data_IF_301180096497
#
_entry.id   IF_301180096497
#
_cell.length_a   1.000
_cell.length_b   1.000
_cell.length_c   1.000
_cell.angle_alpha   90.00
_cell.angle_beta   90.00
_cell.angle_gamma   90.00
#
_symmetry.space_group_name_H-M   'P 1'
#
loop_
_entity.id
_entity.type
_entity.pdbx_description
1 polymer ?
#
# COMPACT_ATOMS: atom_id res chain seq x y z
N UNK A 1 -8.17 77.01 36.20
CA UNK A 1 -7.71 75.58 36.13
C UNK A 1 -8.83 74.68 35.83
N UNK A 2 -7.58 74.13 34.07
CA UNK A 2 -8.53 73.27 32.87
C UNK A 2 -7.74 71.91 33.58
N UNK A 3 -9.36 70.87 33.49
CA UNK A 3 -9.36 69.62 33.89
C UNK A 3 -8.74 68.69 32.74
N UNK A 4 -8.09 68.26 32.94
CA UNK A 4 -7.56 67.46 31.61
C UNK A 4 -7.84 66.22 31.22
N UNK A 5 -9.19 66.13 30.96
CA UNK A 5 -9.47 64.83 30.02
C UNK A 5 -8.40 63.97 29.38
N UNK A 6 -7.91 62.89 30.40
CA UNK A 6 -7.69 61.59 29.98
C UNK A 6 -8.99 61.02 29.34
N UNK A 7 -8.77 60.87 27.64
CA UNK A 7 -10.04 59.87 27.13
C UNK A 7 -9.39 58.33 26.68
N UNK A 8 -9.54 57.64 28.14
CA UNK A 8 -9.33 56.48 27.69
C UNK A 8 -11.14 55.57 27.28
N UNK A 9 -11.64 55.44 26.30
CA UNK A 9 -12.76 54.68 26.00
C UNK A 9 -12.24 53.26 25.97
N UNK A 10 -13.36 53.17 26.56
CA UNK A 10 -12.83 50.99 26.58
C UNK A 10 -13.84 50.95 25.12
N UNK A 11 -12.60 50.82 24.16
CA UNK A 11 -12.83 50.56 22.90
C UNK A 11 -13.67 49.03 23.42
N UNK A 12 -14.52 48.81 22.32
CA UNK A 12 -15.50 47.86 21.96
C UNK A 12 -14.71 46.81 21.75
N UNK A 13 -15.12 45.39 22.15
CA UNK A 13 -14.13 44.19 21.77
C UNK A 13 -13.86 43.91 20.42
N UNK A 14 -15.24 43.77 19.47
CA UNK A 14 -14.85 43.74 18.08
C UNK A 14 -13.65 45.25 17.41
N UNK A 15 -13.47 46.47 18.06
CA UNK A 15 -12.16 47.25 17.47
C UNK A 15 -11.08 46.66 17.48
N UNK A 16 -10.86 45.90 19.30
CA UNK A 16 -9.44 46.09 19.74
C UNK A 16 -9.27 44.32 18.42
N UNK A 17 -9.57 43.46 18.44
CA UNK A 17 -9.95 42.13 17.49
C UNK A 17 -9.41 42.71 15.62
N UNK A 18 -10.20 44.04 15.65
CA UNK A 18 -9.89 44.10 14.38
C UNK A 18 -8.68 44.89 14.33
N UNK A 19 -8.26 45.73 15.34
CA UNK A 19 -7.05 46.41 15.54
C UNK A 19 -5.87 45.21 15.68
N UNK A 20 -6.32 44.39 16.19
CA UNK A 20 -4.86 43.49 16.65
C UNK A 20 -4.56 42.41 14.99
N UNK A 21 -5.94 42.02 14.56
CA UNK A 21 -5.90 41.38 13.13
C UNK A 21 -5.36 41.85 11.97
N UNK A 22 -5.52 43.52 11.91
CA UNK A 22 -5.02 44.51 10.88
C UNK A 22 -3.59 44.77 11.27
N UNK A 23 -3.28 45.25 12.67
CA UNK A 23 -1.37 45.41 13.03
C UNK A 23 -0.75 43.67 13.03
N UNK A 24 -1.67 42.87 12.62
CA UNK A 24 -0.55 41.40 12.73
C UNK A 24 -0.05 41.31 11.38
N UNK A 25 1.29 41.29 11.06
CA UNK A 25 1.85 41.26 9.77
C UNK A 25 2.19 39.68 9.78
N UNK A 26 1.88 38.68 9.25
CA UNK A 26 1.74 36.78 9.08
C UNK A 26 2.23 36.15 8.33
N UNK A 27 2.86 35.37 8.27
CA UNK A 27 3.67 34.29 7.44
C UNK A 27 3.26 32.93 7.52
N UNK A 28 2.87 32.01 7.06
CA UNK A 28 2.23 30.92 6.93
C UNK A 28 2.90 29.87 5.91
N UNK A 29 3.98 29.22 6.15
CA UNK A 29 4.84 28.52 5.15
C UNK A 29 4.08 26.66 5.77
N UNK A 30 3.90 26.69 4.18
CA UNK A 30 3.49 25.27 3.84
C UNK A 30 3.72 23.90 3.21
N UNK A 31 4.60 23.00 3.39
CA UNK A 31 5.05 22.10 2.83
C UNK A 31 4.31 20.52 3.06
N UNK A 32 4.07 20.12 2.19
CA UNK A 32 3.21 18.84 2.05
C UNK A 32 3.89 17.84 0.82
N UNK A 33 4.67 16.95 1.35
CA UNK A 33 5.71 15.90 1.10
C UNK A 33 4.51 14.49 1.12
N UNK A 34 3.66 14.25 -0.31
CA UNK A 34 3.14 12.86 -0.40
C UNK A 34 3.92 11.89 -1.30
N UNK A 35 4.18 10.74 -0.82
CA UNK A 35 4.76 10.03 -1.53
C UNK A 35 4.29 8.40 -1.25
N UNK A 36 2.97 7.89 -2.43
CA UNK A 36 2.64 6.25 -2.19
C UNK A 36 3.28 5.53 -3.19
N UNK A 37 3.86 4.76 -3.52
CA UNK A 37 4.47 3.22 -4.29
C UNK A 37 3.06 1.86 -4.06
N UNK A 38 2.37 1.57 -4.78
CA UNK A 38 1.83 -0.02 -4.38
C UNK A 38 2.16 -0.32 -6.05
N UNK A 39 2.96 -1.72 -5.31
CA UNK A 39 3.18 -2.30 -6.39
C UNK A 39 2.05 -3.55 -6.53
N UNK A 40 2.10 -3.97 -7.94
CA UNK A 40 0.99 -4.56 -8.22
C UNK A 40 1.14 -5.88 -8.56
N UNK A 41 0.26 -6.70 -6.87
CA UNK A 41 0.28 -7.90 -7.15
C UNK A 41 -0.50 -9.08 -7.59
N UNK A 42 -1.61 -8.16 -8.73
CA UNK A 42 -2.40 -8.76 -9.17
C UNK A 42 -2.26 -10.34 -10.54
N UNK A 43 -1.75 -10.17 -10.88
CA UNK A 43 -0.92 -11.12 -11.42
C UNK A 43 -0.96 -12.41 -10.62
N UNK A 44 -0.15 -12.50 -9.50
CA UNK A 44 0.46 -13.71 -8.71
C UNK A 44 -0.89 -14.59 -8.65
N UNK A 45 -2.26 -14.62 -8.42
CA UNK A 45 -3.17 -15.34 -8.23
C UNK A 45 -3.12 -16.29 -9.95
N UNK A 46 -3.54 -15.41 -10.83
CA UNK A 46 -3.61 -15.77 -12.49
C UNK A 46 -2.70 -16.71 -12.97
N UNK A 47 -0.84 -16.73 -12.24
CA UNK A 47 0.17 -17.28 -12.28
C UNK A 47 -0.28 -18.37 -12.02
N UNK A 48 -0.59 -19.09 -10.65
CA UNK A 48 -0.83 -20.11 -9.73
C UNK A 48 -2.36 -20.58 -10.13
N UNK A 49 -3.25 -20.04 -10.58
CA UNK A 49 -4.37 -20.96 -10.91
C UNK A 49 -3.76 -21.95 -12.06
N UNK A 50 -3.05 -20.70 -13.52
CA UNK A 50 -2.63 -21.18 -14.55
C UNK A 50 -1.94 -22.62 -14.75
N UNK A 51 -0.73 -22.20 -13.52
CA UNK A 51 0.21 -23.56 -13.36
C UNK A 51 -0.01 -24.93 -13.25
N UNK A 52 -1.06 -24.97 -12.33
CA UNK A 52 -1.95 -26.19 -12.40
C UNK A 52 -2.04 -27.00 -13.73
N UNK A 53 -3.07 -26.28 -15.08
CA UNK A 53 -3.66 -26.45 -16.14
C UNK A 53 -2.22 -26.63 -17.45
N UNK A 54 -1.11 -25.67 -17.02
CA UNK A 54 -0.04 -26.26 -17.76
C UNK A 54 0.84 -27.72 -17.51
N UNK A 55 0.68 -27.82 -15.91
CA UNK A 55 1.59 -29.10 -15.32
C UNK A 55 0.73 -30.42 -16.05
N UNK A 56 -0.80 -29.92 -15.98
CA UNK A 56 -1.64 -31.09 -16.73
C UNK A 56 -1.00 -31.26 -18.40
N UNK A 57 -1.03 -30.22 -19.14
CA UNK A 57 -0.19 -30.43 -20.63
C UNK A 57 1.04 -31.39 -20.25
N UNK A 58 1.50 -30.78 -19.74
CA UNK A 58 3.34 -31.17 -19.54
C UNK A 58 3.46 -32.60 -19.60
N UNK A 59 2.25 -33.54 -18.71
CA UNK A 59 2.15 -34.30 -18.14
C UNK A 59 1.46 -35.43 -19.38
N UNK A 60 0.90 -34.92 -19.97
CA UNK A 60 0.29 -36.05 -21.32
C UNK A 60 0.66 -34.94 -22.43
N UNK A 61 1.60 -34.88 -23.21
CA UNK A 61 1.86 -34.15 -24.32
C UNK A 61 1.05 -35.34 -25.34
N UNK A 62 0.99 -34.17 -26.86
CA UNK A 62 0.03 -34.57 -27.54
C UNK A 62 1.64 -35.58 -28.93
N UNK A 63 1.45 -36.65 -28.90
CA UNK A 63 2.67 -36.90 -29.96
C UNK A 63 1.89 -36.97 -30.94
N UNK A 64 2.54 -37.03 -32.24
CA UNK A 64 1.80 -36.97 -33.36
C UNK A 64 2.87 -37.85 -34.28
N UNK A 65 2.13 -39.04 -35.10
CA UNK A 65 3.39 -40.32 -36.05
C UNK A 65 3.47 -39.51 -37.16
N UNK A 66 5.09 -39.04 -37.09
CA UNK A 66 5.67 -38.79 -38.74
C UNK A 66 6.22 -40.41 -39.11
N UNK A 67 5.94 -40.12 -40.61
CA UNK A 67 6.42 -41.31 -41.11
C UNK A 67 7.73 -40.99 -41.96
N UNK A 68 8.78 -41.28 -41.95
CA UNK A 68 10.19 -41.22 -42.38
C UNK A 68 10.52 -42.02 -42.93
N UNK A 69 10.31 -41.94 -44.78
CA UNK A 69 10.16 -42.61 -45.96
C UNK A 69 11.87 -42.80 -46.82
N UNK A 70 12.30 -43.60 -46.43
CA UNK A 70 13.54 -43.88 -46.79
C UNK A 70 14.25 -45.35 -47.49
N UNK A 71 15.02 -45.01 -48.83
CA UNK A 71 15.07 -46.18 -49.36
C UNK A 71 16.28 -46.83 -48.92
N UNK A 72 16.20 -47.93 -48.24
CA UNK A 72 17.62 -48.79 -47.40
C UNK A 72 17.78 -49.72 -48.35
N UNK A 73 19.49 -50.41 -48.09
CA UNK A 73 19.10 -51.84 -48.37
C UNK A 73 18.82 -52.70 -47.83
N UNK A 74 18.07 -54.04 -49.02
CA UNK A 74 16.97 -54.86 -48.00
C UNK A 74 17.60 -55.11 -46.45
N UNK A 75 18.88 -55.74 -46.38
CA UNK A 75 19.48 -56.41 -45.19
C UNK A 75 19.45 -55.25 -43.85
N UNK A 76 19.12 -53.86 -43.97
CA UNK A 76 19.01 -52.77 -43.07
C UNK A 76 17.80 -52.17 -42.46
N UNK A 77 16.72 -52.64 -43.84
CA UNK A 77 15.55 -52.88 -43.23
C UNK A 77 14.77 -53.78 -42.54
N UNK A 78 14.04 -53.45 -40.90
CA UNK A 78 14.10 -54.19 -40.07
C UNK A 78 12.07 -54.97 -40.00
N UNK A 79 11.77 -53.96 -40.89
CA UNK A 79 10.11 -54.40 -40.86
C UNK A 79 9.37 -53.89 -42.21
N UNK A 80 8.68 -54.74 -43.33
CA UNK A 80 8.48 -54.48 -44.22
C UNK A 80 6.86 -54.01 -44.89
N UNK A 81 6.34 -53.28 -44.89
CA UNK A 81 5.07 -52.73 -45.34
C UNK A 81 4.20 -52.97 -46.16
N UNK A 82 2.70 -52.81 -46.36
CA UNK A 82 2.44 -53.06 -48.13
C UNK A 82 2.26 -51.80 -48.51
N UNK A 83 2.63 -50.39 -48.64
CA UNK A 83 3.33 -49.42 -48.99
C UNK A 83 4.72 -49.56 -49.55
N UNK A 84 5.50 -49.92 -48.57
CA UNK A 84 7.08 -50.45 -48.90
C UNK A 84 6.34 -51.31 -50.40
N UNK A 85 6.09 -52.98 -49.94
CA UNK A 85 5.84 -53.56 -51.43
C UNK A 85 5.25 -52.73 -52.44
N UNK A 86 3.80 -51.36 -52.37
CA UNK A 86 3.60 -51.14 -53.46
C UNK A 86 4.71 -50.56 -54.26
N UNK A 87 5.47 -49.79 -53.52
CA UNK A 87 6.83 -48.77 -53.82
C UNK A 87 7.63 -49.30 -54.62
N UNK A 88 8.04 -50.87 -54.23
CA UNK A 88 8.62 -51.74 -54.88
C UNK A 88 8.07 -51.93 -56.39
N UNK A 89 6.76 -52.57 -56.38
CA UNK A 89 6.32 -52.50 -57.24
C UNK A 89 6.53 -51.74 -58.85
N UNK A 90 6.67 -50.27 -57.79
CA UNK A 90 5.95 -49.29 -59.02
C UNK A 90 8.04 -48.69 -59.35
N UNK A 91 9.19 -49.32 -58.62
CA UNK A 91 10.11 -49.01 -59.00
C UNK A 91 11.02 -50.70 -59.19
N UNK A 92 11.17 -50.75 -60.28
CA UNK A 92 11.72 -52.10 -61.05
C UNK A 92 13.12 -51.84 -60.50
N UNK A 93 14.05 -50.89 -60.88
CA UNK A 93 15.15 -50.73 -60.57
C UNK A 93 15.67 -50.76 -59.20
N UNK A 94 14.92 -51.21 -58.37
CA UNK A 94 15.42 -51.57 -57.69
C UNK A 94 14.95 -52.83 -56.74
N UNK A 95 14.69 -54.02 -57.38
CA UNK A 95 14.79 -55.19 -57.53
C UNK A 95 16.38 -55.75 -58.25
N UNK A 96 16.90 -56.72 -57.79
CA UNK A 96 18.28 -57.33 -58.06
C UNK A 96 17.99 -58.66 -59.35
N UNK A 97 17.02 -59.76 -58.62
CA UNK A 97 16.89 -60.44 -58.80
C UNK A 97 15.38 -61.30 -59.15
N UNK A 98 15.16 -61.47 -60.55
CA UNK A 98 13.59 -62.37 -60.50
C UNK A 98 13.88 -63.79 -60.95
N UNK A 99 13.33 -64.77 -60.17
CA UNK A 99 13.32 -66.20 -60.40
C UNK A 99 12.36 -66.28 -61.21
N UNK A 100 12.10 -66.50 -62.76
CA UNK A 100 10.66 -66.98 -63.19
C UNK A 100 10.56 -68.79 -62.74
N UNK A 101 11.36 -69.61 -62.43
CA UNK A 101 10.58 -71.00 -61.95
C UNK A 101 10.17 -70.76 -60.38
N UNK A 102 10.35 -70.83 -59.65
CA UNK A 102 10.04 -70.42 -58.32
C UNK A 102 8.95 -68.97 -57.97
N UNK A 103 8.76 -67.80 -59.39
CA UNK A 103 7.73 -66.86 -59.17
C UNK A 103 8.41 -65.52 -58.00
N UNK A 104 9.87 -65.84 -57.40
CA UNK A 104 10.77 -65.17 -56.38
C UNK A 104 11.39 -63.82 -57.04
N UNK A 105 11.15 -62.66 -56.30
CA UNK A 105 11.39 -61.62 -56.57
C UNK A 105 11.93 -61.60 -55.32
N UNK A 106 13.81 -60.76 -55.53
CA UNK A 106 14.77 -60.61 -54.84
C UNK A 106 15.04 -58.66 -54.63
N UNK A 107 14.58 -58.20 -54.00
CA UNK A 107 14.95 -56.90 -54.37
C UNK A 107 16.39 -56.51 -53.25
N UNK A 108 17.01 -55.44 -53.83
CA UNK A 108 17.84 -55.10 -53.28
C UNK A 108 18.27 -53.91 -52.11
N UNK A 109 17.01 -52.76 -52.84
CA UNK A 109 17.12 -51.85 -51.68
C UNK A 109 15.02 -52.00 -51.49
N UNK A 110 14.44 -51.43 -50.62
CA UNK A 110 13.48 -50.95 -50.33
C UNK A 110 12.87 -50.15 -49.19
N UNK A 111 11.71 -49.37 -49.40
CA UNK A 111 11.22 -48.71 -48.56
C UNK A 111 11.06 -49.09 -47.54
N UNK A 112 12.02 -48.44 -46.29
CA UNK A 112 11.47 -48.12 -45.22
C UNK A 112 11.03 -47.23 -44.54
N UNK A 113 9.51 -47.66 -43.85
CA UNK A 113 8.77 -46.63 -43.17
C UNK A 113 8.62 -46.73 -41.77
N UNK A 114 10.01 -45.39 -40.98
CA UNK A 114 10.33 -45.38 -39.88
C UNK A 114 9.09 -44.08 -39.22
N UNK A 115 8.58 -45.03 -38.68
CA UNK A 115 7.14 -44.35 -37.53
C UNK A 115 7.74 -43.47 -36.69
N UNK A 116 8.46 -42.46 -36.55
CA UNK A 116 8.17 -41.80 -35.21
C UNK A 116 7.98 -40.48 -34.37
N UNK A 117 7.42 -40.94 -33.50
CA UNK A 117 6.49 -39.97 -32.05
C UNK A 117 7.28 -38.50 -32.42
N UNK A 118 6.96 -37.92 -32.85
CA UNK A 118 7.56 -36.28 -32.90
C UNK A 118 6.31 -35.49 -31.67
N UNK A 119 7.01 -34.93 -31.04
CA UNK A 119 6.28 -33.57 -30.18
C UNK A 119 6.24 -32.77 -30.20
N UNK A 120 6.46 -32.26 -32.04
CA UNK A 120 6.25 -31.03 -32.55
C UNK A 120 5.13 -30.92 -33.31
N UNK A 121 4.53 -30.34 -32.23
CA UNK A 121 2.93 -29.86 -33.26
C UNK A 121 2.69 -28.46 -32.23
N UNK A 122 1.95 -27.80 -32.81
CA UNK A 122 1.12 -26.12 -32.81
C UNK A 122 0.75 -25.70 -31.47
N UNK A 123 0.04 -26.85 -30.92
CA UNK A 123 -0.48 -26.95 -29.53
C UNK A 123 1.07 -26.72 -28.71
N UNK A 124 2.04 -28.09 -29.13
CA UNK A 124 3.51 -28.08 -28.14
C UNK A 124 4.43 -26.76 -28.01
N UNK A 125 4.36 -26.41 -29.29
CA UNK A 125 4.86 -24.75 -29.29
C UNK A 125 4.22 -24.09 -29.02
N UNK A 126 2.88 -23.65 -28.64
CA UNK A 126 2.18 -22.78 -27.88
C UNK A 126 2.77 -22.98 -26.73
N UNK A 127 2.16 -24.15 -25.75
CA UNK A 127 2.99 -24.42 -24.94
C UNK A 127 4.13 -23.56 -24.58
N UNK A 128 5.40 -24.40 -24.86
CA UNK A 128 6.44 -23.97 -24.64
C UNK A 128 6.57 -22.33 -24.71
N UNK A 129 6.20 -21.47 -26.17
CA UNK A 129 6.07 -20.17 -26.27
C UNK A 129 6.15 -19.86 -24.87
N UNK A 130 4.75 -20.04 -24.36
CA UNK A 130 3.76 -19.77 -23.27
C UNK A 130 4.98 -19.46 -22.12
N UNK A 131 5.22 -20.60 -21.34
CA UNK A 131 5.96 -20.51 -20.61
C UNK A 131 7.50 -20.13 -20.50
N UNK A 132 7.93 -19.55 -21.75
CA UNK A 132 8.97 -18.73 -22.14
C UNK A 132 8.58 -17.15 -21.97
N UNK A 133 7.48 -17.13 -21.78
CA UNK A 133 6.77 -16.03 -21.73
C UNK A 133 6.44 -15.32 -20.11
N UNK A 134 5.88 -16.37 -19.83
CA UNK A 134 5.87 -16.74 -18.09
C UNK A 134 7.25 -16.56 -17.60
N UNK A 135 8.07 -16.75 -17.87
CA UNK A 135 9.43 -16.94 -17.10
C UNK A 135 9.99 -15.25 -17.64
N UNK A 136 10.23 -14.93 -18.68
CA UNK A 136 10.50 -13.91 -18.99
C UNK A 136 9.40 -12.25 -18.12
N UNK A 137 8.69 -12.80 -18.00
CA UNK A 137 8.08 -11.77 -17.01
C UNK A 137 8.18 -11.79 -15.82
N UNK A 138 8.42 -13.15 -14.96
CA UNK A 138 8.61 -13.52 -13.70
C UNK A 138 9.94 -12.57 -13.52
N UNK A 139 10.71 -13.06 -14.29
CA UNK A 139 12.42 -12.43 -14.54
C UNK A 139 12.51 -10.81 -14.29
N UNK A 140 11.31 -10.40 -15.10
CA UNK A 140 11.14 -8.74 -15.46
C UNK A 140 10.64 -8.16 -14.02
N UNK A 141 9.49 -9.09 -13.48
CA UNK A 141 8.63 -8.01 -12.52
C UNK A 141 9.92 -8.53 -10.77
N UNK A 142 9.98 -9.72 -11.27
CA UNK A 142 11.12 -10.06 -9.41
C UNK A 142 11.89 -9.04 -9.52
N UNK A 143 12.70 -8.59 -10.38
CA UNK A 143 13.25 -7.35 -10.50
C UNK A 143 13.14 -6.21 -9.68
N UNK A 144 11.65 -5.88 -9.51
CA UNK A 144 11.36 -4.67 -9.09
C UNK A 144 10.75 -5.20 -7.80
N UNK A 145 10.43 -6.75 -7.34
CA UNK A 145 10.01 -7.01 -6.37
C UNK A 145 10.79 -6.25 -5.26
N UNK A 146 12.31 -5.83 -4.84
CA UNK A 146 13.51 -5.78 -3.87
C UNK A 146 12.75 -4.42 -2.54
N UNK A 147 11.44 -4.02 -3.85
CA UNK A 147 10.78 -2.65 -3.00
C UNK A 147 9.56 -2.91 -2.42
N UNK A 148 9.63 -2.61 -1.38
CA UNK A 148 7.90 -2.68 -0.51
C UNK A 148 6.98 -1.49 -1.14
N UNK A 149 5.76 -2.02 -0.82
CA UNK A 149 4.60 -0.67 -0.91
C UNK A 149 4.80 0.39 -0.02
N UNK A 150 5.11 1.42 0.01
CA UNK A 150 5.15 2.33 1.19
C UNK A 150 4.07 3.65 0.85
N UNK A 151 3.91 4.17 1.70
CA UNK A 151 3.38 5.53 2.19
C UNK A 151 3.90 6.37 2.93
N UNK A 152 4.26 7.68 2.32
CA UNK A 152 5.16 8.81 2.80
C UNK A 152 3.90 10.05 2.81
N UNK A 153 4.00 10.23 4.18
CA UNK A 153 2.74 11.61 4.42
C UNK A 153 3.50 12.54 5.32
N UNK A 154 4.38 13.30 4.57
CA UNK A 154 5.00 14.41 5.32
C UNK A 154 4.28 15.93 5.38
N UNK A 155 3.60 16.46 6.39
CA UNK A 155 2.99 17.75 6.92
C UNK A 155 3.93 18.45 7.05
N UNK A 156 4.99 19.79 7.13
CA UNK A 156 5.15 20.69 7.45
C UNK A 156 4.68 22.13 7.85
N UNK A 157 4.51 22.78 9.00
CA UNK A 157 3.86 24.25 8.45
C UNK A 157 4.45 25.13 9.64
N UNK A 158 4.70 25.82 9.52
CA UNK A 158 5.64 27.15 9.82
C UNK A 158 4.67 28.22 9.92
N UNK A 159 4.12 28.87 10.98
CA UNK A 159 3.65 30.28 11.05
C UNK A 159 4.50 30.94 12.26
N UNK A 160 5.06 32.43 11.33
CA UNK A 160 5.45 33.53 12.29
C UNK A 160 4.38 35.08 11.71
N UNK A 161 4.09 35.18 13.54
CA UNK A 161 3.27 36.22 13.49
C UNK A 161 4.15 37.56 14.25
N UNK A 162 3.82 38.38 13.98
CA UNK A 162 4.03 39.66 14.63
C UNK A 162 2.98 40.63 14.98
N UNK A 163 2.83 41.18 16.01
CA UNK A 163 1.79 42.44 16.06
C UNK A 163 2.11 42.89 17.27
N UNK A 164 1.73 44.55 16.86
CA UNK A 164 2.24 45.82 17.58
C UNK A 164 0.53 46.43 18.15
N UNK A 165 0.28 46.03 19.41
CA UNK A 165 -0.99 46.59 20.16
C UNK A 165 0.07 48.21 20.99
N UNK A 166 -0.01 49.42 20.46
CA UNK A 166 0.37 50.33 21.19
C UNK A 166 1.86 50.32 21.30
N UNK A 167 2.44 49.81 22.65
CA UNK A 167 3.00 49.94 23.40
C UNK A 167 3.83 48.21 23.65
N UNK A 168 3.19 47.49 23.41
CA UNK A 168 3.00 45.95 23.67
C UNK A 168 3.59 45.40 21.99
N UNK A 169 4.67 44.91 21.60
CA UNK A 169 4.63 43.85 21.15
C UNK A 169 4.61 42.25 20.90
N UNK A 170 3.91 41.54 20.19
CA UNK A 170 3.61 40.16 20.75
C UNK A 170 4.11 39.88 19.03
N UNK A 171 5.47 38.90 19.60
CA UNK A 171 5.53 37.60 18.97
C UNK A 171 5.01 36.49 18.74
N UNK A 172 4.83 35.16 17.94
CA UNK A 172 4.12 34.00 18.27
C UNK A 172 5.51 33.32 16.86
N UNK A 173 6.16 32.29 17.31
CA UNK A 173 6.57 31.46 15.79
C UNK A 173 5.84 30.18 16.43
N UNK A 174 5.26 29.29 15.46
CA UNK A 174 4.65 27.83 15.38
C UNK A 174 5.57 27.05 14.43
N UNK A 175 6.05 26.56 14.98
CA UNK A 175 6.45 25.14 13.68
C UNK A 175 5.73 23.79 14.17
N UNK A 176 4.89 22.79 13.02
CA UNK A 176 4.13 21.57 13.29
C UNK A 176 4.83 21.05 12.26
N UNK A 177 5.02 19.78 12.66
CA UNK A 177 5.67 18.66 11.40
C UNK A 177 4.70 17.34 12.03
N UNK A 178 4.63 16.74 11.04
CA UNK A 178 4.03 15.57 11.25
C UNK A 178 4.43 14.17 10.44
N UNK A 179 5.07 13.19 10.41
CA UNK A 179 5.48 12.38 9.64
C UNK A 179 4.67 10.88 10.00
N UNK A 180 3.62 10.67 8.89
CA UNK A 180 3.04 9.42 9.15
C UNK A 180 3.59 8.54 7.89
N UNK A 181 4.62 7.24 8.38
CA UNK A 181 5.30 6.40 6.79
C UNK A 181 4.69 4.79 7.34
N UNK A 182 3.90 4.44 6.66
CA UNK A 182 3.49 3.86 6.92
C UNK A 182 3.91 2.45 5.46
N UNK A 183 4.39 1.36 5.91
CA UNK A 183 4.98 0.45 5.10
C UNK A 183 3.48 -0.68 4.92
N UNK A 184 3.45 -0.79 3.88
CA UNK A 184 1.85 -1.88 3.76
C UNK A 184 2.82 -3.12 4.12
N UNK A 185 2.38 -3.53 5.77
CA UNK A 185 2.83 -4.81 6.12
C UNK A 185 1.92 -5.90 4.90
N UNK A 186 2.58 -6.81 4.48
CA UNK A 186 2.29 -7.90 3.77
C UNK A 186 0.74 -8.96 4.17
N UNK A 187 -0.28 -8.19 3.57
CA UNK A 187 -1.69 -9.62 4.18
C UNK A 187 -1.14 -11.01 3.30
N UNK A 188 -0.85 -12.02 4.53
CA UNK A 188 -0.92 -13.53 4.23
C UNK A 188 -1.93 -13.67 4.52
N UNK A 189 -2.08 -13.68 2.39
CA UNK A 189 -3.58 -14.61 1.96
C UNK A 189 -2.53 -16.38 1.75
N UNK A 190 -3.94 -17.08 2.68
CA UNK A 190 -3.55 -18.14 2.82
C UNK A 190 -2.55 -18.57 3.84
N UNK A 191 -1.74 -17.86 4.68
CA UNK A 191 -0.44 -17.89 5.48
C UNK A 191 0.59 -17.74 4.66
N UNK A 192 0.85 -17.61 3.78
CA UNK A 192 2.37 -17.25 3.07
C UNK A 192 2.51 -15.88 2.87
N UNK A 193 3.35 -15.39 2.81
CA UNK A 193 4.02 -13.87 2.33
C UNK A 193 4.08 -13.79 0.76
N UNK A 194 3.68 -12.68 0.15
CA UNK A 194 3.60 -12.57 -1.92
C UNK A 194 5.37 -13.22 -1.91
N UNK A 195 5.87 -12.61 -0.90
CA UNK A 195 7.22 -13.71 -1.76
C UNK A 195 8.06 -15.04 -1.88
N UNK A 196 6.93 -15.76 -0.77
CA UNK A 196 7.24 -17.08 -0.91
C UNK A 196 6.21 -17.45 -1.91
N UNK A 197 5.03 -17.30 -2.11
CA UNK A 197 4.52 -17.56 -3.45
C UNK A 197 4.78 -17.26 -4.67
N UNK A 198 5.60 -15.96 -4.69
CA UNK A 198 6.50 -16.06 -6.05
C UNK A 198 7.31 -17.07 -5.68
N UNK A 199 7.92 -17.23 -4.95
CA UNK A 199 9.31 -18.72 -4.99
C UNK A 199 8.28 -19.62 -5.53
N UNK A 200 7.45 -20.06 -5.32
CA UNK A 200 6.69 -21.17 -5.19
C UNK A 200 6.15 -21.36 -6.51
N UNK A 201 5.78 -19.91 -7.30
CA UNK A 201 5.54 -20.11 -8.84
C UNK A 201 6.87 -19.88 -10.10
N UNK A 202 8.05 -19.82 -9.06
CA UNK A 202 9.64 -19.80 -9.69
C UNK A 202 9.39 -21.04 -9.87
N UNK A 203 9.62 -21.98 -8.70
CA UNK A 203 10.07 -23.11 -8.46
C UNK A 203 9.20 -24.09 -9.60
N UNK A 204 7.77 -23.61 -9.74
CA UNK A 204 7.25 -24.24 -10.93
C UNK A 204 7.29 -24.09 -12.30
N UNK A 205 7.85 -23.26 -12.37
CA UNK A 205 7.91 -22.86 -13.77
C UNK A 205 9.43 -23.10 -14.26
N UNK A 206 10.40 -23.31 -12.95
CA UNK A 206 11.76 -24.64 -13.07
C UNK A 206 11.73 -25.85 -13.29
N UNK A 207 10.40 -26.28 -12.81
CA UNK A 207 10.23 -27.65 -12.77
C UNK A 207 9.52 -27.82 -14.39
N UNK A 208 8.62 -26.82 -15.21
CA UNK A 208 8.28 -27.01 -16.49
C UNK A 208 9.26 -26.95 -17.68
N UNK A 209 10.14 -26.29 -17.43
CA UNK A 209 11.75 -26.40 -18.30
C UNK A 209 11.95 -27.28 -18.21
N UNK A 210 12.34 -28.52 -17.49
CA UNK A 210 12.63 -29.96 -17.01
C UNK A 210 11.74 -30.63 -17.70
N UNK A 211 10.63 -30.50 -18.26
CA UNK A 211 9.47 -31.08 -18.41
C UNK A 211 10.00 -31.92 -19.90
N UNK A 212 9.83 -33.08 -20.54
CA UNK A 212 10.23 -33.73 -21.71
C UNK A 212 9.94 -32.95 -22.73
N UNK A 213 8.66 -32.45 -22.89
CA UNK A 213 8.09 -31.93 -23.97
C UNK A 213 8.58 -30.77 -23.98
N UNK A 214 9.31 -29.80 -23.19
CA UNK A 214 10.56 -28.64 -23.05
C UNK A 214 11.29 -28.58 -23.54
N UNK A 215 12.16 -29.89 -22.89
CA UNK A 215 13.43 -29.77 -23.38
C UNK A 215 13.71 -30.89 -24.93
N UNK A 216 12.88 -31.22 -25.49
CA UNK A 216 13.09 -31.78 -26.69
C UNK A 216 12.77 -30.98 -27.80
N UNK A 217 11.23 -30.18 -27.15
CA UNK A 217 11.72 -28.63 -28.44
C UNK A 217 12.29 -27.47 -28.34
N UNK A 218 13.04 -27.81 -27.02
CA UNK A 218 14.03 -26.21 -27.21
C UNK A 218 15.51 -27.26 -27.92
N UNK A 219 15.69 -28.54 -27.74
CA UNK A 219 16.34 -28.54 -28.52
C UNK A 219 16.56 -29.23 -29.66
N UNK A 220 15.33 -29.32 -29.94
CA UNK A 220 15.09 -29.41 -31.97
C UNK A 220 14.86 -27.86 -32.47
N UNK A 221 15.18 -26.84 -31.45
CA UNK A 221 15.41 -25.64 -32.52
C UNK A 221 13.97 -24.90 -32.45
N UNK A 222 12.66 -25.48 -32.00
CA UNK A 222 11.57 -25.57 -33.06
C UNK A 222 11.14 -23.83 -32.95
N UNK A 223 10.57 -23.25 -34.25
CA UNK A 223 9.81 -22.26 -34.05
C UNK A 223 8.88 -21.30 -33.05
N UNK A 224 9.12 -20.38 -32.41
CA UNK A 224 8.03 -20.14 -31.08
C UNK A 224 6.83 -19.48 -32.23
N UNK A 225 5.66 -19.69 -31.81
CA UNK A 225 4.37 -19.17 -32.21
C UNK A 225 4.23 -17.69 -31.67
N UNK A 226 4.10 -17.15 -33.09
CA UNK A 226 3.43 -15.91 -33.13
C UNK A 226 1.64 -15.45 -33.03
N UNK A 227 1.77 -14.12 -32.64
CA UNK A 227 0.60 -13.56 -32.40
C UNK A 227 0.10 -13.12 -33.94
N UNK A 228 -1.02 -13.51 -34.22
CA UNK A 228 -2.52 -14.26 -33.23
C UNK A 228 -1.88 -15.95 -33.29
N UNK A 229 -2.76 -16.27 -31.95
CA UNK A 229 -2.69 -17.45 -31.65
C UNK A 229 -3.85 -18.48 -32.47
N UNK A 230 -3.20 -19.35 -33.32
CA UNK A 230 -4.44 -20.09 -34.53
C UNK A 230 -4.92 -21.20 -33.17
N UNK A 231 -6.14 -20.61 -33.50
CA UNK A 231 -7.64 -21.21 -32.37
C UNK A 231 -7.70 -22.52 -33.34
N UNK A 232 -7.17 -23.53 -32.67
CA UNK A 232 -6.93 -24.93 -33.18
C UNK A 232 -8.60 -25.53 -32.28
N UNK A 233 -8.74 -26.89 -32.74
CA UNK A 233 -10.04 -27.75 -32.25
C UNK A 233 -9.29 -27.58 -30.66
N UNK A 234 -8.34 -28.44 -30.75
CA UNK A 234 -7.29 -28.54 -28.91
C UNK A 234 -7.23 -27.20 -28.11
N UNK A 235 -6.98 -26.06 -28.59
CA UNK A 235 -7.23 -24.87 -28.08
C UNK A 235 -8.53 -24.42 -27.36
N UNK A 236 -9.35 -24.83 -28.39
CA UNK A 236 -11.15 -24.16 -28.27
C UNK A 236 -11.57 -25.16 -27.43
N UNK A 237 -11.47 -26.44 -26.83
CA UNK A 237 -12.02 -27.29 -26.56
C UNK A 237 -12.00 -27.75 -25.24
N UNK A 238 -10.51 -28.28 -25.13
CA UNK A 238 -9.48 -28.42 -23.70
C UNK A 238 -9.36 -27.54 -22.88
N UNK A 239 -9.95 -27.82 -21.55
CA UNK A 239 -9.90 -26.49 -20.46
C UNK A 239 -8.43 -26.00 -19.84
N UNK A 240 -7.70 -26.98 -20.19
CA UNK A 240 -6.36 -26.71 -20.13
C UNK A 240 -5.65 -26.02 -20.85
N UNK A 241 -5.66 -25.89 -22.33
CA UNK A 241 -5.69 -25.10 -23.41
C UNK A 241 -6.48 -23.62 -23.57
N UNK A 242 -7.52 -23.79 -22.60
CA UNK A 242 -8.61 -22.65 -22.64
C UNK A 242 -8.17 -21.29 -21.61
N UNK A 243 -7.07 -21.87 -20.73
CA UNK A 243 -6.66 -21.55 -19.60
C UNK A 243 -4.99 -20.93 -19.80
N UNK A 244 -4.56 -21.47 -20.60
CA UNK A 244 -3.07 -20.77 -21.10
C UNK A 244 -3.35 -19.89 -21.80
N UNK A 245 -4.67 -20.36 -23.04
CA UNK A 245 -4.62 -19.05 -23.99
C UNK A 245 -5.42 -17.60 -22.79
N UNK A 246 -6.12 -18.08 -21.74
CA UNK A 246 -6.74 -16.99 -20.97
C UNK A 246 -4.59 -16.44 -20.49
N UNK A 247 -4.11 -17.14 -20.07
CA UNK A 247 -2.50 -16.33 -19.37
C UNK A 247 -2.00 -15.70 -20.48
N UNK A 248 -1.97 -16.41 -21.64
CA UNK A 248 -1.22 -15.62 -22.85
C UNK A 248 -1.76 -14.24 -23.11
N UNK A 249 -3.51 -14.26 -23.07
CA UNK A 249 -4.26 -12.90 -23.33
C UNK A 249 -3.62 -11.79 -22.11
N UNK A 250 -3.23 -12.53 -20.79
CA UNK A 250 -3.35 -11.54 -19.57
C UNK A 250 -1.74 -11.07 -19.85
N UNK A 251 -0.87 -11.91 -20.05
CA UNK A 251 0.69 -11.49 -20.17
C UNK A 251 1.19 -10.24 -21.24
N UNK A 252 -0.24 -10.47 -22.76
CA UNK A 252 0.06 -9.26 -23.58
C UNK A 252 -0.86 -7.89 -22.94
N UNK A 253 -1.69 -8.37 -22.51
CA UNK A 253 -2.70 -7.11 -22.02
C UNK A 253 -2.15 -6.35 -20.58
N UNK A 254 -1.38 -7.40 -20.04
CA UNK A 254 -1.15 -6.32 -18.53
C UNK A 254 -0.27 -5.45 -18.59
N UNK A 255 -0.80 -4.26 -18.43
CA UNK A 255 0.13 -3.13 -18.06
C UNK A 255 1.13 -2.79 -17.51
N UNK A 256 2.37 -2.22 -18.40
CA UNK A 256 3.80 -2.51 -17.37
C UNK A 256 3.88 -1.43 -16.00
N UNK A 257 3.07 -0.43 -15.87
CA UNK A 257 3.45 0.02 -14.45
C UNK A 257 3.53 -1.48 -13.16
N UNK A 258 4.96 -1.75 -13.06
CA UNK A 258 4.90 -2.31 -12.15
C UNK A 258 4.75 -2.25 -11.03
N UNK A 259 4.43 -1.07 -10.99
CA UNK A 259 4.18 0.13 -9.45
C UNK A 259 3.79 1.74 -10.05
N UNK A 260 2.16 1.50 -9.43
CA UNK A 260 1.62 3.21 -9.45
C UNK A 260 2.33 3.78 -8.32
N UNK A 261 3.49 4.85 -8.54
CA UNK A 261 3.80 5.96 -7.94
C UNK A 261 2.99 7.10 -8.33
N UNK A 262 2.24 7.89 -7.30
CA UNK A 262 1.94 8.60 -7.05
C UNK A 262 2.86 9.94 -5.91
N UNK A 263 3.17 10.80 -6.65
CA UNK A 263 4.00 11.88 -5.55
C UNK A 263 3.20 12.93 -6.17
N UNK A 264 3.17 14.20 -4.49
CA UNK A 264 2.38 15.27 -4.41
C UNK A 264 3.34 15.78 -4.34
N UNK A 265 4.03 17.02 -4.18
CA UNK A 265 4.92 17.81 -3.39
C UNK A 265 4.27 19.65 -3.16
N UNK A 266 3.99 20.03 -2.40
CA UNK A 266 3.59 21.30 -2.29
C UNK A 266 4.46 22.19 -1.31
N UNK A 267 4.98 22.94 -1.84
CA UNK A 267 5.84 23.96 -0.92
C UNK A 267 5.52 25.39 -1.06
N UNK A 268 4.66 25.74 -0.55
CA UNK A 268 3.95 27.47 -0.73
C UNK A 268 4.00 28.22 0.38
N UNK A 269 3.79 29.67 0.32
CA UNK A 269 2.83 30.41 1.32
C UNK A 269 2.08 30.83 1.58
N UNK A 270 1.25 30.15 2.40
CA UNK A 270 -0.06 30.21 2.08
C UNK A 270 -0.71 31.60 2.70
N UNK A 271 -1.83 32.43 1.77
CA UNK A 271 -2.21 33.72 1.48
C UNK A 271 -3.49 34.17 2.10
N UNK A 272 -4.32 32.83 2.24
CA UNK A 272 -5.50 32.22 1.82
C UNK A 272 -6.21 31.77 3.57
N UNK A 273 -7.23 31.16 3.74
CA UNK A 273 -8.08 30.79 4.76
C UNK A 273 -7.21 30.11 5.81
N UNK A 274 -6.01 29.41 5.35
CA UNK A 274 -5.43 28.68 6.79
C UNK A 274 -4.66 29.76 7.18
N UNK A 275 -3.90 30.50 6.79
CA UNK A 275 -3.04 31.68 7.59
C UNK A 275 -4.22 32.89 8.67
N UNK A 276 -5.20 32.66 8.05
CA UNK A 276 -6.64 33.50 8.62
C UNK A 276 -6.35 32.84 10.40
N UNK A 277 -6.91 31.71 9.94
CA UNK A 277 -7.19 30.58 10.64
C UNK A 277 -6.10 30.55 11.58
N UNK A 278 -4.68 30.34 11.23
CA UNK A 278 -3.59 30.96 12.49
C UNK A 278 -3.86 32.38 13.16
N UNK A 279 -3.82 33.18 12.44
CA UNK A 279 -3.86 34.58 13.17
C UNK A 279 -5.01 34.59 14.18
N UNK A 280 -6.23 34.34 14.06
CA UNK A 280 -7.32 33.98 14.54
C UNK A 280 -6.63 33.18 16.11
N UNK A 281 -5.96 31.78 15.87
CA UNK A 281 -5.29 31.23 16.48
C UNK A 281 -4.19 31.73 17.70
N UNK A 282 -3.42 32.80 16.99
CA UNK A 282 -2.42 33.68 18.15
C UNK A 282 -3.03 34.54 18.46
N UNK A 283 -4.69 35.63 18.29
CA UNK A 283 -5.10 35.95 18.61
C UNK A 283 -5.78 35.65 20.26
N UNK A 284 -6.31 34.58 19.56
CA UNK A 284 -6.68 33.50 21.56
C UNK A 284 -5.82 33.05 22.10
N UNK A 285 -4.36 33.31 21.46
CA UNK A 285 -3.07 32.71 22.14
C UNK A 285 -3.07 34.02 23.08
N UNK A 286 -2.94 35.55 22.42
CA UNK A 286 -2.51 36.73 22.85
C UNK A 286 -3.70 36.88 23.81
N UNK A 287 -4.81 36.69 23.69
CA UNK A 287 -6.11 36.80 24.54
C UNK A 287 -5.92 36.20 26.10
N UNK A 288 -5.19 34.94 26.04
CA UNK A 288 -5.02 34.12 27.24
C UNK A 288 -3.69 34.58 27.95
N UNK A 289 -3.25 35.14 27.23
CA UNK A 289 -1.67 36.10 27.60
C UNK A 289 -1.76 36.98 28.52
N UNK A 290 -3.01 37.96 27.62
CA UNK A 290 -3.20 39.18 28.61
C UNK A 290 -4.53 39.35 29.43
N UNK A 291 -5.32 38.02 29.83
CA UNK A 291 -5.86 37.10 30.93
C UNK A 291 -4.64 37.39 32.10
N UNK A 292 -3.13 37.07 32.14
CA UNK A 292 -2.28 36.99 32.81
C UNK A 292 -1.44 38.32 33.17
N UNK A 293 -2.00 39.15 33.06
CA UNK A 293 -1.55 40.91 33.46
C UNK A 293 -2.49 41.50 34.02
N UNK A 294 -1.49 41.27 35.26
CA UNK A 294 -1.92 42.67 36.97
C UNK A 294 -3.09 43.59 36.08
N UNK A 295 -2.53 43.89 35.07
CA UNK A 295 -3.64 45.56 34.90
C UNK A 295 -4.92 45.07 34.52
N UNK A 296 -4.91 43.90 33.65
CA UNK A 296 -6.36 43.53 32.84
C UNK A 296 -7.16 43.00 33.72
N UNK A 297 -6.94 42.06 35.25
CA UNK A 297 -7.75 41.81 36.30
C UNK A 297 -8.49 42.59 36.37
N UNK A 298 -8.68 44.57 36.51
CA UNK A 298 -9.33 45.11 37.07
C UNK A 298 -9.66 45.69 36.15
N UNK A 299 -10.26 45.24 34.46
CA UNK A 299 -10.47 46.16 33.44
C UNK A 299 -11.45 45.07 31.90
N UNK A 300 -11.12 43.92 32.37
CA UNK A 300 -11.83 42.70 31.72
C UNK A 300 -12.92 42.12 32.59
N UNK A 301 -14.20 42.43 32.07
CA UNK A 301 -15.18 41.50 32.92
C UNK A 301 -14.96 40.11 32.43
N UNK A 302 -14.46 39.22 33.61
CA UNK A 302 -14.90 37.77 32.85
C UNK A 302 -15.79 36.87 32.03
N UNK A 303 -17.13 37.98 32.00
CA UNK A 303 -18.02 37.88 30.83
C UNK A 303 -18.06 38.34 29.38
N UNK A 304 -16.95 38.87 29.22
CA UNK A 304 -16.49 39.87 28.19
C UNK A 304 -15.67 38.49 26.99
N UNK A 305 -14.48 38.45 27.53
CA UNK A 305 -13.52 37.34 27.06
C UNK A 305 -14.73 36.47 26.60
N UNK A 306 -15.02 35.36 27.34
CA UNK A 306 -16.05 34.52 27.16
C UNK A 306 -17.16 34.58 25.99
N UNK A 307 -17.65 35.55 26.00
CA UNK A 307 -18.60 36.23 24.90
C UNK A 307 -17.40 36.55 23.68
N UNK A 308 -16.62 36.96 23.84
CA UNK A 308 -15.52 37.10 22.73
C UNK A 308 -14.98 35.87 21.88
N UNK A 309 -14.84 34.50 22.94
CA UNK A 309 -14.52 33.50 22.61
C UNK A 309 -15.57 32.51 21.93
N UNK A 310 -16.54 32.94 22.43
CA UNK A 310 -17.88 31.88 22.04
C UNK A 310 -18.23 32.28 20.22
N UNK A 311 -18.40 33.77 20.05
CA UNK A 311 -18.41 34.24 19.27
C UNK A 311 -17.54 34.10 17.61
N UNK A 312 -16.27 33.68 18.31
CA UNK A 312 -15.23 33.51 17.31
C UNK A 312 -15.39 31.92 17.10
N UNK A 313 -15.56 31.00 18.34
CA UNK A 313 -15.72 29.42 17.72
C UNK A 313 -17.20 29.23 17.27
N UNK A 314 -18.37 30.45 17.31
CA UNK A 314 -19.23 30.25 16.42
C UNK A 314 -19.02 30.62 15.27
N UNK A 315 -18.65 32.01 14.45
CA UNK A 315 -18.14 31.80 13.35
C UNK A 315 -17.33 30.86 12.77
N UNK A 316 -16.22 29.96 13.51
CA UNK A 316 -15.17 29.12 12.86
C UNK A 316 -16.42 27.76 12.34
N UNK A 317 -17.45 27.63 13.39
CA UNK A 317 -18.01 26.56 13.36
C UNK A 317 -18.87 26.26 11.98
N UNK A 318 -20.00 27.71 11.75
CA UNK A 318 -20.53 28.14 10.80
C UNK A 318 -20.15 28.24 9.77
N UNK A 319 -18.74 28.72 9.42
CA UNK A 319 -17.96 28.66 8.18
C UNK A 319 -17.57 27.17 7.23
N UNK A 320 -17.85 26.33 8.36
CA UNK A 320 -16.98 24.69 7.80
C UNK A 320 -18.24 24.17 7.46
N UNK A 321 -19.47 24.53 8.00
CA UNK A 321 -21.24 23.56 8.00
C UNK A 321 -21.90 25.00 7.48
N UNK A 322 -22.07 24.99 6.22
CA UNK A 322 -22.93 25.86 5.47
C UNK A 322 -24.48 25.27 5.67
N UNK A 323 -24.59 24.10 6.24
CA UNK A 323 -26.34 23.35 6.01
C UNK A 323 -26.52 22.97 7.91
N UNK A 324 -25.75 23.73 8.42
CA UNK A 324 -26.14 23.77 10.09
C UNK A 324 -26.68 24.79 10.43
N UNK A 325 -28.21 24.05 10.53
CA UNK A 325 -29.52 24.35 11.02
C UNK A 325 -29.30 24.74 12.82
N UNK A 326 -30.04 26.17 13.23
CA UNK A 326 -29.86 26.62 14.73
C UNK A 326 -30.68 25.47 15.59
N UNK A 327 -31.59 24.68 15.19
CA UNK A 327 -31.98 23.57 15.87
C UNK A 327 -30.58 22.43 16.91
N UNK A 328 -30.34 22.03 15.02
CA UNK A 328 -29.20 20.91 15.68
C UNK A 328 -28.11 21.82 16.24
N UNK A 329 -27.51 22.46 15.91
CA UNK A 329 -26.36 23.38 16.55
C UNK A 329 -26.84 24.09 18.03
N UNK A 330 -28.04 23.92 18.53
CA UNK A 330 -27.70 24.33 19.95
C UNK A 330 -27.89 22.35 20.48
N UNK A 331 -28.67 21.92 20.07
CA UNK A 331 -28.59 20.30 20.49
C UNK A 331 -26.38 20.29 20.70
N UNK A 332 -25.96 20.26 19.67
CA UNK A 332 -24.68 20.34 19.45
C UNK A 332 -23.99 21.25 20.86
N UNK A 333 -24.12 22.10 20.97
CA UNK A 333 -23.51 22.65 21.89
C UNK A 333 -24.56 22.82 23.61
N UNK A 334 -25.35 22.40 23.77
CA UNK A 334 -25.65 21.59 25.02
C UNK A 334 -25.09 20.29 25.17
N UNK A 335 -25.17 19.65 24.32
CA UNK A 335 -24.04 18.06 24.46
C UNK A 335 -22.89 18.25 24.92
N UNK A 336 -22.18 19.23 24.22
CA UNK A 336 -20.80 19.52 24.63
C UNK A 336 -20.64 20.00 25.77
N UNK A 337 -21.30 21.09 25.86
CA UNK A 337 -21.32 22.00 27.36
C UNK A 337 -21.88 20.83 28.56
N UNK A 338 -22.98 20.02 28.33
CA UNK A 338 -22.78 18.92 29.79
C UNK A 338 -21.83 18.02 29.57
N UNK A 339 -21.15 17.48 28.32
CA UNK A 339 -19.95 16.76 28.75
C UNK A 339 -19.18 17.58 28.91
N UNK A 340 -18.29 18.67 28.69
CA UNK A 340 -17.52 19.38 29.57
C UNK A 340 -17.56 20.03 30.94
N UNK A 341 -18.93 19.95 31.29
CA UNK A 341 -19.03 20.39 32.85
C UNK A 341 -18.76 19.16 33.61
N UNK A 342 -19.14 18.10 33.07
CA UNK A 342 -18.76 16.62 33.58
C UNK A 342 -17.89 16.58 33.66
N UNK A 343 -16.36 16.88 33.01
CA UNK A 343 -14.97 16.60 32.68
C UNK A 343 -14.55 17.70 33.86
N UNK A 344 -14.70 18.63 33.77
CA UNK A 344 -14.25 19.80 35.01
C UNK A 344 -14.61 19.08 36.20
N UNK A 345 -16.41 18.84 36.71
CA UNK A 345 -16.53 18.44 37.59
C UNK A 345 -15.45 17.13 38.23
N UNK A 346 -15.47 16.26 37.76
CA UNK A 346 -15.13 14.92 37.42
C UNK A 346 -13.12 15.64 37.71
N UNK A 347 -12.32 16.11 36.96
CA UNK A 347 -11.17 17.41 37.54
C UNK A 347 -11.34 17.57 38.61
N UNK A 348 -12.08 18.18 39.19
CA UNK A 348 -11.85 18.83 40.47
C UNK A 348 -12.11 17.90 41.93
N UNK A 349 -12.56 16.87 41.59
CA UNK A 349 -13.23 15.99 42.37
C UNK A 349 -11.53 15.47 42.51
N UNK A 350 -11.12 15.10 41.30
CA UNK A 350 -10.09 14.35 41.46
C UNK A 350 -8.59 15.13 42.02
N UNK A 351 -8.77 16.21 41.88
CA UNK A 351 -8.45 17.43 42.40
C UNK A 351 -8.32 17.09 43.74
N UNK A 352 -9.67 17.19 44.44
CA UNK A 352 -9.83 17.78 45.93
C UNK A 352 -9.34 15.74 46.41
N UNK A 353 -9.43 14.87 46.02
CA UNK A 353 -9.27 13.78 46.71
C UNK A 353 -7.53 13.61 46.54
N UNK A 354 -6.89 14.04 45.61
CA UNK A 354 -5.28 13.83 45.64
C UNK A 354 -4.92 14.74 46.63
N UNK A 355 -5.58 16.40 46.85
CA UNK A 355 -5.63 16.87 47.92
C UNK A 355 -5.51 16.51 49.41
N UNK A 356 -6.76 15.51 49.81
CA UNK A 356 -7.22 14.70 50.66
C UNK A 356 -6.20 13.89 51.19
N UNK A 357 -5.51 12.81 50.17
CA UNK A 357 -4.74 12.21 50.01
C UNK A 357 -3.19 12.48 50.65
N UNK A 358 -2.84 13.48 49.95
CA UNK A 358 -1.50 14.42 50.25
C UNK A 358 -1.88 15.34 51.72
N UNK A 359 -3.06 15.84 52.30
CA UNK A 359 -3.26 15.74 53.81
C UNK A 359 -3.03 14.79 54.85
N UNK A 360 -3.39 13.86 54.34
CA UNK A 360 -3.64 12.91 55.26
C UNK A 360 -2.45 12.61 55.30
N UNK A 361 -1.39 11.95 54.33
CA UNK A 361 -0.25 11.46 54.40
C UNK A 361 0.88 12.17 54.76
N UNK A 362 0.22 13.90 55.08
CA UNK A 362 0.95 14.77 56.14
C UNK A 362 0.88 14.85 57.60
N UNK A 363 -0.26 14.29 57.74
CA UNK A 363 -1.15 14.23 59.33
C UNK A 363 -0.59 12.92 59.77
N UNK A 364 -0.04 11.97 59.08
CA UNK A 364 0.02 10.15 59.34
C UNK A 364 1.82 10.74 59.63
N UNK A 365 2.29 11.46 58.79
CA UNK A 365 3.68 11.57 59.03
C UNK A 365 3.70 12.93 60.17
N UNK A 366 2.99 13.65 60.59
CA UNK A 366 2.79 14.03 62.03
C UNK A 366 2.74 13.57 63.01
N UNK A 367 1.67 12.73 63.14
CA UNK A 367 1.57 11.62 64.02
C UNK A 367 2.85 10.23 64.41
N UNK A 368 3.24 9.83 63.32
CA UNK A 368 4.23 9.28 63.59
C UNK A 368 5.46 9.45 64.20
N UNK A 369 5.81 10.99 63.57
CA UNK A 369 6.74 12.12 64.49
C UNK A 369 6.54 12.14 65.91
N UNK A 370 5.35 12.25 66.00
CA UNK A 370 4.84 12.58 67.42
C UNK A 370 4.63 11.23 68.55
N UNK A 371 4.46 10.49 68.03
CA UNK A 371 4.82 8.79 68.51
C UNK A 371 6.14 8.63 68.83
N UNK A 372 7.25 9.15 68.27
CA UNK A 372 8.46 8.96 68.06
C UNK A 372 8.92 10.02 68.90
N UNK A 373 8.53 10.48 69.13
CA UNK A 373 9.01 11.72 70.51
C UNK A 373 8.43 11.53 71.94
N UNK A 374 7.28 11.13 71.75
CA UNK A 374 6.30 10.53 73.24
C UNK A 374 7.17 9.16 73.53
N UNK A 375 7.49 8.23 72.47
CA UNK A 375 8.01 6.53 72.84
C UNK A 375 10.05 7.36 73.56
N UNK A 376 10.49 8.41 73.31
CA UNK A 376 11.86 8.92 73.50
C UNK A 376 11.62 9.68 74.55
N UNK A 377 10.17 10.04 75.81
CA UNK A 377 9.85 10.83 76.20
C UNK A 377 10.08 9.41 77.71
N UNK A 378 9.52 8.47 76.93
CA UNK A 378 8.42 7.82 78.32
C UNK A 378 9.99 7.02 78.54
N UNK A 379 11.13 5.74 77.71
CA UNK A 379 12.40 5.80 77.46
C UNK A 379 13.52 6.37 78.68
N UNK A 380 12.98 7.88 78.67
CA UNK A 380 13.78 8.52 79.21
C UNK A 380 13.52 8.75 80.80
N UNK A 381 11.91 8.59 80.94
CA UNK A 381 11.38 8.35 82.60
C UNK A 381 11.64 7.17 83.58
N UNK A 382 12.03 6.02 82.27
CA UNK A 382 12.38 4.81 82.99
C UNK A 382 14.11 4.96 83.06
N UNK A 383 14.28 5.69 83.15
CA UNK A 383 16.36 5.49 82.90
C UNK A 383 16.66 6.68 84.57
N UNK A 384 15.10 7.50 84.97
CA UNK A 384 15.65 8.28 85.90
C UNK A 384 14.93 7.50 87.49
N UNK A 385 14.66 6.39 87.88
CA UNK A 385 13.55 5.52 88.79
C UNK A 385 15.08 4.36 89.38
#
# INVERSE_FOLDING_TARGET
MEEEKFPFRVETDSALQKKFLDSTDSKLHVKLDFEKKDIDFSWLPVFEDTCYYIDNILRNPKRFIINEEEIVKIEQSKKVTVESIIHLTQHTNLIQKYDPEKNEVKPSKILNINKEESLDTYENRFIYTLIRLMDEFLERNVKNDDEESYCIDEKKIQYDGESVLGNEKVNIHLQVMSNNNSTTKEELVGGLTIAERIKKVKIQLAGFKESELYTTLYKAHVSQVRPPIRRTNVILKNPNFIKAMEMWNFLQNYDRSGFSLIKDHQDYVDTGYLKDEFNTTFLLNYLAMNSLSRSAQNQMEESEYVRETVSKIMETILDRDEDLDKEKFYQLIDEEYQSARKRIDERDHLIQTTLQEKLQECNDRIASVIAELEAQEDDTENQEQ
#
